data_IF_084903390762
#
_entry.id   IF_084903390762
#
_cell.length_a   1.000
_cell.length_b   1.000
_cell.length_c   1.000
_cell.angle_alpha   90.00
_cell.angle_beta   90.00
_cell.angle_gamma   90.00
#
_symmetry.space_group_name_H-M   'P 1'
#
loop_
_entity.id
_entity.type
_entity.pdbx_description
1 polymer ?
#
# COMPACT_ATOMS: atom_id res chain seq x y z
N UNK A 1 -13.87 -8.42 -20.75
CA UNK A 1 -13.66 -8.27 -19.25
C UNK A 1 -14.01 -7.28 -18.72
N UNK A 2 -13.51 -6.66 -17.22
CA UNK A 2 -13.13 -5.65 -16.22
C UNK A 2 -11.83 -6.30 -15.68
N UNK A 3 -10.59 -5.33 -15.72
CA UNK A 3 -9.61 -5.59 -15.06
C UNK A 3 -9.08 -4.41 -14.36
N UNK A 4 -8.52 -5.40 -13.37
CA UNK A 4 -7.78 -4.20 -12.01
C UNK A 4 -6.75 -5.07 -11.20
N UNK A 5 -5.79 -4.03 -11.31
CA UNK A 5 -4.33 -4.86 -10.22
C UNK A 5 -4.07 -4.20 -8.87
N UNK A 6 -3.66 -4.97 -8.39
CA UNK A 6 -3.25 -4.41 -7.00
C UNK A 6 -1.51 -5.08 -6.67
N UNK A 7 -0.91 -4.03 -6.06
CA UNK A 7 0.56 -4.68 -5.64
C UNK A 7 0.87 -4.62 -4.37
N UNK A 8 1.51 -5.48 -3.86
CA UNK A 8 1.68 -6.22 -2.71
C UNK A 8 3.62 -5.63 -2.69
N UNK A 9 4.12 -4.98 -1.34
CA UNK A 9 4.98 -4.43 -1.73
C UNK A 9 5.62 -5.08 -0.14
N UNK A 10 6.84 -6.19 -0.17
CA UNK A 10 7.61 -6.32 0.73
C UNK A 10 7.78 -5.66 1.93
N UNK A 11 8.21 -4.22 1.35
CA UNK A 11 8.72 -3.27 2.46
C UNK A 11 8.00 -2.87 3.68
N UNK A 12 8.85 -2.52 4.93
CA UNK A 12 8.03 -2.13 6.63
C UNK A 12 7.90 -0.51 6.33
N UNK A 13 7.79 0.25 5.01
CA UNK A 13 7.79 1.46 4.94
C UNK A 13 6.04 1.61 4.88
N UNK A 14 5.14 2.21 5.69
CA UNK A 14 3.74 1.85 5.46
C UNK A 14 3.45 2.70 4.18
N UNK A 15 3.88 3.78 3.87
CA UNK A 15 3.91 4.40 2.58
C UNK A 15 5.16 4.62 1.63
N UNK A 16 6.02 5.39 0.39
CA UNK A 16 6.88 5.27 0.17
C UNK A 16 7.17 6.90 0.22
N UNK A 17 6.21 7.38 0.98
CA UNK A 17 6.47 8.53 1.10
C UNK A 17 7.93 9.53 1.98
N UNK A 18 8.38 8.83 2.81
CA UNK A 18 9.78 8.42 3.46
C UNK A 18 10.98 8.04 2.89
N UNK A 19 10.69 6.81 1.68
CA UNK A 19 11.52 6.75 0.48
C UNK A 19 12.57 7.83 -0.50
N UNK A 20 13.64 7.57 -0.02
CA UNK A 20 14.29 8.42 -1.13
C UNK A 20 14.01 8.78 -2.74
N UNK A 21 13.27 9.54 -3.43
CA UNK A 21 12.71 9.37 -4.78
C UNK A 21 14.12 8.78 -6.00
N UNK A 22 15.27 9.33 -5.28
CA UNK A 22 16.54 9.36 -6.34
C UNK A 22 17.15 7.97 -6.11
N UNK A 23 16.72 7.17 -5.11
CA UNK A 23 17.48 6.17 -4.67
C UNK A 23 15.87 4.65 -4.64
N UNK A 24 15.00 5.26 -4.73
CA UNK A 24 13.53 4.46 -4.71
C UNK A 24 13.18 4.19 -5.63
N UNK A 25 12.88 5.42 -6.78
CA UNK A 25 11.77 5.83 -7.93
C UNK A 25 11.00 6.75 -6.90
N UNK A 26 10.08 7.33 -7.82
CA UNK A 26 8.96 8.02 -7.69
C UNK A 26 8.10 8.04 -6.90
N UNK A 27 7.29 8.69 -6.01
CA UNK A 27 5.92 8.37 -5.71
C UNK A 27 5.54 8.47 -6.92
N UNK A 28 4.25 7.40 -6.63
CA UNK A 28 3.35 7.91 -7.36
C UNK A 28 1.47 8.49 -6.94
N UNK A 29 0.90 9.82 -6.91
CA UNK A 29 -0.03 9.86 -6.24
C UNK A 29 -1.54 9.64 -7.35
N UNK A 30 -2.10 8.54 -6.57
CA UNK A 30 -3.77 8.22 -6.88
C UNK A 30 -4.81 9.28 -7.04
N UNK A 31 -5.92 9.20 -7.69
CA UNK A 31 -6.68 10.34 -7.84
C UNK A 31 -7.49 10.63 -6.18
N UNK A 32 -7.21 9.63 -5.65
CA UNK A 32 -8.11 9.61 -4.22
C UNK A 32 -7.00 9.77 -3.16
N UNK A 33 -5.72 10.69 -3.62
CA UNK A 33 -5.11 11.49 -2.86
C UNK A 33 -3.84 10.21 -2.22
N UNK A 34 -4.18 8.88 -2.16
CA UNK A 34 -3.38 8.12 -1.52
C UNK A 34 -1.53 8.15 -2.64
N UNK A 35 -0.36 8.32 -1.53
CA UNK A 35 0.92 8.11 -2.30
C UNK A 35 1.22 6.88 -2.22
N UNK A 36 1.80 6.38 -3.17
CA UNK A 36 1.47 4.57 -3.56
C UNK A 36 3.17 4.66 -4.35
N UNK A 37 3.38 3.52 -4.65
CA UNK A 37 4.92 2.75 -5.87
C UNK A 37 4.61 3.41 -6.88
N UNK A 38 5.78 3.65 -7.73
CA UNK A 38 5.81 4.11 -9.07
C UNK A 38 4.75 3.10 -9.65
N UNK A 39 4.74 1.74 -9.21
CA UNK A 39 4.13 0.53 -10.14
C UNK A 39 2.54 0.86 -10.63
N UNK A 40 2.39 1.93 -9.53
CA UNK A 40 0.60 2.04 -9.59
C UNK A 40 0.69 3.09 -10.99
N UNK A 41 1.32 3.82 -11.37
CA UNK A 41 1.55 4.82 -12.63
C UNK A 41 1.66 3.77 -13.82
N UNK A 42 2.53 2.85 -13.64
CA UNK A 42 2.55 1.76 -14.91
C UNK A 42 1.24 1.09 -15.24
N UNK A 43 0.74 0.93 -13.84
CA UNK A 43 -0.42 0.05 -14.11
C UNK A 43 -1.62 0.81 -15.04
N UNK A 44 -1.47 2.02 -14.47
CA UNK A 44 -3.08 2.70 -14.74
C UNK A 44 -2.63 2.97 -16.23
N UNK A 45 -1.23 3.25 -16.67
CA UNK A 45 -1.25 3.83 -18.49
C UNK A 45 -1.55 1.78 -18.68
N UNK A 46 -0.97 1.22 -18.42
CA UNK A 46 -1.66 -0.04 -18.83
C UNK A 46 -2.51 -0.46 -19.08
N UNK A 47 -3.68 -0.25 -18.47
CA UNK A 47 -5.05 -1.06 -18.27
C UNK A 47 -5.88 0.09 -18.50
N UNK A 48 -5.80 1.45 -18.75
CA UNK A 48 -6.44 2.46 -18.85
C UNK A 48 -7.84 2.67 -18.00
N UNK A 49 -7.71 2.85 -16.46
CA UNK A 49 -8.01 2.80 -15.32
C UNK A 49 -7.62 3.34 -14.13
N UNK A 50 -8.22 4.44 -13.66
CA UNK A 50 -7.70 4.67 -11.99
C UNK A 50 -8.03 3.66 -11.12
N UNK A 51 -6.93 3.68 -10.65
CA UNK A 51 -6.30 2.86 -8.94
C UNK A 51 -6.78 3.62 -7.69
N UNK A 52 -6.35 2.91 -7.09
CA UNK A 52 -7.08 3.84 -5.41
C UNK A 52 -6.07 3.21 -4.42
N UNK A 53 -5.99 4.08 -3.39
CA UNK A 53 -5.40 3.33 -1.88
C UNK A 53 -5.21 2.02 -1.68
N UNK A 54 -6.69 1.53 -2.15
CA UNK A 54 -6.56 -0.05 -2.15
C UNK A 54 -5.65 -0.78 -3.22
N UNK A 55 -5.24 -0.56 -4.11
CA UNK A 55 -4.27 -1.46 -4.94
C UNK A 55 -2.81 -1.10 -4.76
N UNK A 56 -2.76 -0.65 -3.37
CA UNK A 56 -1.41 -0.77 -2.95
C UNK A 56 -1.14 -1.02 -1.55
N UNK A 57 -0.09 -2.49 -1.23
CA UNK A 57 -0.62 -2.78 -0.21
C UNK A 57 1.34 -3.21 0.41
N UNK A 58 1.46 -2.68 1.66
CA UNK A 58 2.66 -2.54 1.80
C UNK A 58 2.65 -3.85 3.37
N UNK A 59 3.91 -4.26 3.50
CA UNK A 59 4.02 -4.73 4.84
C UNK A 59 4.13 -3.99 5.82
N UNK A 60 4.29 -3.23 5.99
CA UNK A 60 4.32 -1.86 7.05
C UNK A 60 2.86 -1.56 7.32
N UNK A 61 1.83 -1.15 6.29
CA UNK A 61 0.69 -1.33 6.47
C UNK A 61 -0.34 -1.71 7.11
N UNK A 62 -0.08 -3.39 6.69
CA UNK A 62 -0.43 -4.57 7.22
C UNK A 62 -0.06 -4.47 8.87
N UNK A 63 1.32 -4.58 9.30
CA UNK A 63 1.46 -4.87 10.47
C UNK A 63 1.43 -3.78 11.53
N UNK A 64 1.27 -2.65 10.72
CA UNK A 64 0.75 -1.31 11.65
C UNK A 64 -0.92 -1.65 12.12
N UNK A 65 -1.59 -2.16 11.24
CA UNK A 65 -3.37 -2.37 11.27
C UNK A 65 -2.90 -3.40 12.52
N UNK A 66 -2.24 -4.58 12.40
CA UNK A 66 -2.44 -5.69 13.23
C UNK A 66 -1.82 -5.15 14.51
N UNK A 67 -1.02 -4.87 14.78
CA UNK A 67 -0.38 -4.19 16.38
C UNK A 67 -1.49 -3.47 16.78
N UNK A 68 -2.21 -2.53 15.80
CA UNK A 68 -2.75 -1.46 16.27
C UNK A 68 -4.38 -2.01 17.24
N UNK A 69 -5.18 -3.15 16.23
CA UNK A 69 -5.96 -3.78 16.74
C UNK A 69 -5.66 -4.81 17.83
N UNK A 70 -4.78 -5.49 18.42
CA UNK A 70 -4.14 -5.86 19.43
C UNK A 70 -3.90 -5.33 20.55
N UNK A 71 -3.87 -4.10 20.44
CA UNK A 71 -3.50 -3.07 21.36
C UNK A 71 -4.80 -2.50 21.85
N UNK A 72 -5.67 -2.39 20.72
CA UNK A 72 -7.50 -2.05 21.11
C UNK A 72 -7.72 -3.27 22.00
N UNK A 73 -7.49 -4.31 21.93
CA UNK A 73 -8.02 -5.78 22.52
C UNK A 73 -9.18 -6.16 21.22
N UNK A 74 -8.96 -6.01 20.03
CA UNK A 74 -9.86 -6.02 18.87
C UNK A 74 -9.56 -8.36 18.69
N UNK A 75 -8.19 -8.57 19.64
CA UNK A 75 -8.12 -10.08 19.38
C UNK A 75 -8.44 -10.74 20.67
N UNK A 76 -8.88 -9.90 21.61
CA UNK A 76 -9.29 -10.84 22.76
C UNK A 76 -8.80 -10.85 23.79
N UNK A 77 -7.24 -10.45 23.51
CA UNK A 77 -6.26 -11.47 24.24
C UNK A 77 -5.68 -12.98 24.31
N UNK A 78 -6.05 -12.86 22.64
CA UNK A 78 -5.29 -14.05 22.22
C UNK A 78 -4.31 -13.91 21.50
N UNK A 79 -3.24 -15.40 21.23
CA UNK A 79 -2.06 -15.03 20.62
C UNK A 79 -2.44 -14.59 19.02
N UNK A 80 -1.41 -13.41 18.39
CA UNK A 80 -1.59 -13.31 17.04
C UNK A 80 -0.52 -13.85 16.60
N UNK A 81 -1.05 -14.31 15.18
CA UNK A 81 0.31 -15.07 14.56
C UNK A 81 -0.46 -15.30 12.61
#
# INVERSE_FOLDING_TARGET
LKVTIQKFDPYINIDPGTMSPYQHGEVFVTDDGAETDLDLGHYERFIDINLNKYSNVTTGKIYSEVLRKERKGEYLGATVQ
#
